data_IF_053727778233
#
_entry.id   IF_053727778233
#
_cell.length_a   1.000
_cell.length_b   1.000
_cell.length_c   1.000
_cell.angle_alpha   90.00
_cell.angle_beta   90.00
_cell.angle_gamma   90.00
#
_symmetry.space_group_name_H-M   'P 1'
#
loop_
_entity.id
_entity.type
_entity.pdbx_description
1 polymer ?
#
# COMPACT_ATOMS: atom_id res chain seq x y z
N UNK A 1 2.79 -24.67 -3.44
CA UNK A 1 3.35 -23.89 -4.13
C UNK A 1 2.25 -23.35 -5.17
N UNK A 2 2.59 -24.14 -6.32
CA UNK A 2 2.09 -24.15 -7.48
C UNK A 2 0.38 -23.59 -7.47
N UNK A 3 0.14 -25.04 -6.72
CA UNK A 3 -1.30 -25.31 -7.03
C UNK A 3 -1.91 -24.51 -5.54
N UNK A 4 -1.32 -23.89 -4.73
CA UNK A 4 -2.09 -22.76 -4.12
C UNK A 4 -2.18 -21.50 -4.68
N UNK A 5 -1.28 -20.98 -5.95
CA UNK A 5 -1.17 -19.96 -6.44
C UNK A 5 -2.23 -20.23 -7.42
N UNK A 6 -2.19 -21.14 -8.13
CA UNK A 6 -3.74 -21.60 -9.07
C UNK A 6 -5.05 -21.56 -8.18
N UNK A 7 -5.32 -21.94 -6.99
CA UNK A 7 -6.20 -22.05 -5.92
C UNK A 7 -6.51 -20.52 -5.64
N UNK A 8 -5.53 -19.86 -4.85
CA UNK A 8 -5.70 -18.37 -5.18
C UNK A 8 -6.25 -17.43 -6.02
N UNK A 9 -5.31 -17.72 -7.15
CA UNK A 9 -5.99 -16.86 -8.33
C UNK A 9 -7.37 -17.08 -9.22
N UNK A 10 -8.05 -18.39 -9.06
CA UNK A 10 -9.21 -19.38 -9.12
C UNK A 10 -10.42 -18.27 -8.43
N UNK A 11 -9.69 -17.98 -7.04
CA UNK A 11 -10.85 -17.64 -6.01
C UNK A 11 -11.05 -15.56 -6.51
N UNK A 12 -10.23 -15.25 -7.05
CA UNK A 12 -10.10 -14.03 -7.43
C UNK A 12 -11.02 -13.57 -8.51
N UNK A 13 -10.50 -14.50 -9.43
CA UNK A 13 -11.35 -14.78 -11.13
C UNK A 13 -12.66 -15.19 -11.03
N UNK A 14 -12.79 -15.52 -9.99
CA UNK A 14 -14.70 -15.85 -9.74
C UNK A 14 -15.25 -14.62 -9.96
N UNK A 15 -14.61 -13.42 -9.64
CA UNK A 15 -15.46 -12.13 -9.38
C UNK A 15 -15.14 -11.57 -10.82
N UNK A 16 -16.48 -10.50 -10.61
CA UNK A 16 -16.16 -9.78 -12.15
C UNK A 16 -16.07 -8.34 -12.00
N UNK A 17 -15.62 -8.12 -10.57
CA UNK A 17 -15.29 -6.57 -10.42
C UNK A 17 -14.03 -6.73 -9.53
N UNK A 18 -13.50 -5.38 -9.27
CA UNK A 18 -12.31 -5.39 -8.38
C UNK A 18 -12.54 -5.32 -7.30
N UNK A 19 -13.54 -4.31 -6.80
CA UNK A 19 -14.06 -4.15 -5.68
C UNK A 19 -14.12 -5.46 -5.08
N UNK A 20 -15.20 -6.72 -5.63
CA UNK A 20 -15.39 -7.85 -4.74
C UNK A 20 -14.32 -8.89 -4.87
N UNK A 21 -13.14 -8.74 -5.90
CA UNK A 21 -11.68 -8.93 -5.35
C UNK A 21 -10.98 -8.90 -4.12
N UNK A 22 -11.02 -7.19 -3.85
CA UNK A 22 -10.40 -6.75 -2.66
C UNK A 22 -10.97 -6.88 -1.35
N UNK A 23 -12.54 -7.13 -1.58
CA UNK A 23 -13.52 -7.71 -0.57
C UNK A 23 -12.99 -8.92 0.14
N UNK A 24 -12.76 -10.12 -1.11
CA UNK A 24 -12.24 -11.33 -0.41
C UNK A 24 -11.00 -11.34 0.16
N UNK A 25 -10.07 -10.69 -1.11
CA UNK A 25 -8.62 -10.40 -0.12
C UNK A 25 -8.19 -10.44 1.32
N UNK A 26 -9.54 -8.97 1.61
CA UNK A 26 -9.40 -8.07 2.59
C UNK A 26 -10.00 -9.25 3.50
N UNK A 27 -11.22 -9.99 3.58
CA UNK A 27 -11.71 -11.14 4.61
C UNK A 27 -10.64 -12.54 4.60
N UNK A 28 -10.37 -12.59 3.33
CA UNK A 28 -8.98 -13.81 4.01
C UNK A 28 -7.93 -13.41 4.70
N UNK A 29 -7.28 -12.15 4.59
CA UNK A 29 -6.29 -11.11 5.39
C UNK A 29 -6.68 -10.83 6.95
N UNK A 30 -8.15 -10.88 7.24
CA UNK A 30 -8.29 -10.46 8.41
C UNK A 30 -8.62 -11.93 9.07
N UNK A 31 -8.72 -12.73 8.38
CA UNK A 31 -8.48 -14.41 9.07
C UNK A 31 -7.19 -14.52 9.53
N UNK A 32 -6.08 -13.80 9.12
CA UNK A 32 -4.67 -14.03 9.65
C UNK A 32 -3.80 -12.92 10.68
N UNK A 33 -5.26 -11.59 11.02
CA UNK A 33 -4.59 -10.72 11.69
C UNK A 33 -4.42 -9.54 11.34
N UNK A 34 -4.65 -9.42 10.37
CA UNK A 34 -4.67 -8.05 9.59
C UNK A 34 -5.95 -7.05 10.05
N UNK A 35 -6.00 -6.34 9.81
CA UNK A 35 -6.69 -5.49 10.49
C UNK A 35 -7.18 -4.50 9.21
N UNK A 36 -6.36 -3.91 8.27
CA UNK A 36 -6.77 -3.45 7.25
C UNK A 36 -5.89 -3.84 5.93
N UNK A 37 -6.59 -3.12 5.05
CA UNK A 37 -5.95 -3.10 3.45
C UNK A 37 -6.42 -1.62 2.73
N UNK A 38 -4.61 -1.26 2.43
CA UNK A 38 -4.61 -0.61 0.95
C UNK A 38 -4.31 -1.09 -0.11
N UNK A 39 -5.28 -0.57 -1.22
CA UNK A 39 -4.87 -1.20 -2.65
C UNK A 39 -4.72 -0.22 -3.60
N UNK A 40 -3.35 0.06 -3.96
CA UNK A 40 -3.35 1.30 -4.83
C UNK A 40 -2.62 0.93 -6.39
N UNK A 41 -2.86 1.44 -7.34
CA UNK A 41 -2.58 1.75 -8.44
C UNK A 41 -2.20 2.87 -9.56
N UNK A 42 -1.13 2.69 -9.69
CA UNK A 42 -0.75 3.32 -10.74
C UNK A 42 -0.34 3.25 -12.21
N UNK A 43 -0.35 3.15 -13.03
CA UNK A 43 -0.05 2.62 -14.33
C UNK A 43 2.20 2.90 -15.08
N UNK A 44 2.07 4.17 -14.09
CA UNK A 44 3.61 4.90 -13.64
C UNK A 44 4.17 5.40 -12.78
N UNK A 45 4.78 4.83 -11.57
CA UNK A 45 5.44 5.28 -10.98
C UNK A 45 5.50 6.34 -10.57
N UNK A 46 6.44 7.33 -11.75
CA UNK A 46 7.18 8.47 -11.11
C UNK A 46 6.61 9.35 -12.67
N UNK A 47 6.64 10.73 -12.01
CA UNK A 47 6.07 11.92 -13.16
C UNK A 47 8.15 11.86 -14.03
N UNK A 48 7.56 13.08 -14.83
CA UNK A 48 8.87 13.31 -15.82
C UNK A 48 10.09 14.29 -15.15
N UNK A 49 9.45 14.57 -13.92
CA UNK A 49 10.38 15.20 -12.67
C UNK A 49 11.23 13.98 -11.82
N UNK A 50 11.04 12.90 -12.03
CA UNK A 50 10.65 11.46 -10.71
C UNK A 50 10.40 11.78 -9.46
N UNK A 51 9.54 12.58 -9.79
CA UNK A 51 8.29 12.48 -8.53
C UNK A 51 7.42 11.11 -8.34
N UNK A 52 7.32 10.82 -7.05
CA UNK A 52 6.29 9.93 -7.06
C UNK A 52 4.67 10.15 -7.71
N UNK A 53 3.94 9.60 -8.05
CA UNK A 53 2.80 9.54 -9.03
C UNK A 53 1.64 9.09 -7.95
N UNK A 54 0.48 10.05 -7.39
CA UNK A 54 -0.56 9.79 -6.67
C UNK A 54 -1.11 8.99 -7.57
N UNK A 55 -1.63 7.94 -7.08
CA UNK A 55 -2.65 6.79 -7.01
C UNK A 55 -3.61 7.12 -7.79
N UNK A 56 -3.58 6.63 -9.38
CA UNK A 56 -4.86 6.47 -10.58
C UNK A 56 -5.68 5.87 -9.78
N UNK A 57 -5.65 5.01 -8.57
CA UNK A 57 -7.17 4.49 -8.04
C UNK A 57 -6.38 3.97 -6.56
N UNK A 58 -7.23 3.67 -5.76
CA UNK A 58 -7.54 3.80 -4.32
C UNK A 58 -8.42 3.35 -3.63
N UNK A 59 -7.79 2.00 -3.19
CA UNK A 59 -9.17 1.31 -2.26
C UNK A 59 -8.49 1.00 -0.95
N UNK A 60 -9.42 1.36 -0.27
CA UNK A 60 -9.37 0.97 1.24
C UNK A 60 -10.14 0.18 1.88
N UNK A 61 -10.40 -0.68 2.53
CA UNK A 61 -10.89 -1.46 3.68
C UNK A 61 -10.21 -1.24 5.36
N UNK A 62 -11.14 -0.85 5.91
CA UNK A 62 -10.80 -0.42 7.70
C UNK A 62 -10.24 0.15 7.57
N UNK A 63 -9.91 1.51 7.18
CA UNK A 63 -9.34 2.86 7.23
C UNK A 63 -10.38 3.36 6.92
N UNK A 64 -9.95 4.75 7.91
CA UNK A 64 -11.05 6.16 7.86
C UNK A 64 -10.50 6.97 6.67
N UNK A 65 -12.04 7.87 6.07
CA UNK A 65 -12.02 8.39 4.65
C UNK A 65 -10.94 9.13 4.82
N UNK A 66 -10.22 9.77 5.83
CA UNK A 66 -9.81 11.16 5.93
C UNK A 66 -8.20 10.76 5.65
N UNK A 67 -7.96 9.37 5.51
CA UNK A 67 -6.55 8.86 4.72
C UNK A 67 -6.62 9.32 3.45
N UNK A 68 -7.34 9.28 2.65
CA UNK A 68 -7.67 9.48 1.08
C UNK A 68 -7.50 11.17 1.22
N UNK A 69 -7.90 12.07 2.02
CA UNK A 69 -7.67 13.62 1.68
C UNK A 69 -5.83 13.57 2.18
N UNK A 70 -5.08 13.12 3.11
CA UNK A 70 -3.71 13.16 3.58
C UNK A 70 -2.85 12.84 2.72
N UNK A 71 -2.94 11.33 2.10
CA UNK A 71 -2.43 11.10 1.16
C UNK A 71 -2.42 11.71 -0.14
N UNK A 72 -3.53 12.16 -0.83
CA UNK A 72 -3.41 12.18 -2.12
C UNK A 72 -3.97 13.41 -1.98
N UNK A 73 -4.45 14.53 -1.64
CA UNK A 73 -4.81 15.87 -1.52
C UNK A 73 -3.77 16.60 -0.94
N UNK A 74 -3.50 15.90 0.26
CA UNK A 74 -1.97 16.87 0.68
C UNK A 74 -0.52 16.29 0.55
N UNK A 75 -0.80 15.19 -0.82
CA UNK A 75 0.34 14.84 -1.17
C UNK A 75 1.26 14.03 -0.12
N UNK A 76 0.65 13.44 0.93
CA UNK A 76 1.44 12.31 2.04
C UNK A 76 2.08 11.10 1.20
N UNK A 77 1.37 10.35 0.02
CA UNK A 77 1.93 9.60 -0.81
C UNK A 77 3.28 9.67 -1.48
N UNK A 78 3.70 11.09 -2.02
CA UNK A 78 5.21 11.32 -2.41
C UNK A 78 5.85 11.19 -1.69
N UNK A 79 5.77 11.22 -0.46
CA UNK A 79 6.91 11.46 0.92
C UNK A 79 6.94 10.27 1.68
N UNK A 80 5.55 9.69 1.39
CA UNK A 80 5.55 8.22 2.11
C UNK A 80 6.87 7.20 1.41
N UNK A 81 7.71 6.58 3.03
CA UNK A 81 8.86 6.09 2.80
C UNK A 81 8.11 4.39 2.18
N UNK A 82 6.85 4.44 2.94
CA UNK A 82 6.49 2.51 2.44
C UNK A 82 6.57 2.91 0.87
N UNK A 83 5.69 4.11 0.29
CA UNK A 83 5.16 4.23 -1.28
C UNK A 83 6.71 4.54 -2.38
N UNK A 84 7.87 5.05 -1.35
CA UNK A 84 9.43 5.12 -1.92
C UNK A 84 10.01 3.77 -2.41
N UNK A 85 9.95 2.81 -0.97
CA UNK A 85 10.31 1.71 -1.26
C UNK A 85 9.79 0.47 -2.68
N UNK A 86 8.21 0.69 -2.10
CA UNK A 86 7.53 -0.06 -2.79
C UNK A 86 7.53 0.38 -4.74
N UNK A 87 7.60 1.65 -4.64
CA UNK A 87 7.98 2.20 -6.10
C UNK A 87 9.45 1.42 -6.99
N UNK A 88 10.05 1.22 -6.30
CA UNK A 88 11.59 0.41 -6.42
C UNK A 88 11.57 -1.14 -6.45
N UNK A 89 10.81 -1.79 -5.47
CA UNK A 89 10.86 -2.89 -5.60
C UNK A 89 9.73 -4.35 -5.78
N UNK A 90 9.91 -4.86 -6.57
CA UNK A 90 9.14 -6.04 -6.81
C UNK A 90 8.60 -7.30 -5.72
N UNK A 91 9.28 -7.31 -4.79
CA UNK A 91 9.32 -8.40 -3.60
C UNK A 91 8.31 -7.79 -2.19
N UNK A 92 7.98 -8.10 -1.53
CA UNK A 92 6.97 -8.25 -0.37
C UNK A 92 8.16 -7.61 0.05
N UNK A 93 7.73 -6.57 1.20
CA UNK A 93 8.32 -6.62 2.58
C UNK A 93 7.46 -6.08 3.31
N UNK A 94 8.11 -5.88 4.76
CA UNK A 94 7.36 -5.54 6.03
C UNK A 94 8.52 -3.97 6.17
N UNK A 95 7.01 -3.00 6.75
CA UNK A 95 8.10 -1.80 7.79
C UNK A 95 7.32 -2.05 9.29
N UNK A 96 7.99 -0.66 9.64
CA UNK A 96 7.69 0.00 10.89
C UNK A 96 7.96 1.47 10.99
N UNK A 97 7.46 2.92 11.01
CA UNK A 97 7.60 3.83 11.61
C UNK A 97 8.19 3.94 12.68
N UNK A 98 8.64 3.03 13.45
CA UNK A 98 9.48 3.22 14.77
C UNK A 98 11.13 2.75 14.28
N UNK A 99 11.86 4.18 14.38
CA UNK A 99 13.12 4.24 14.21
C UNK A 99 14.00 2.91 14.71
N UNK A 100 13.67 2.43 15.70
CA UNK A 100 13.96 1.24 16.48
C UNK A 100 14.21 -0.20 16.03
N UNK A 101 13.05 -0.04 15.25
CA UNK A 101 12.86 -1.38 14.27
C UNK A 101 13.66 -1.41 12.87
N UNK A 102 14.58 -2.05 12.64
CA UNK A 102 15.78 -2.17 11.21
C UNK A 102 14.53 -2.92 10.45
N UNK A 103 14.39 -2.02 9.19
CA UNK A 103 13.13 -2.19 8.04
C UNK A 103 13.42 -1.63 6.75
N UNK A 104 12.64 -2.31 5.82
CA UNK A 104 13.27 -1.38 4.74
C UNK A 104 13.17 0.12 4.61
N UNK A 105 11.94 0.61 4.91
CA UNK A 105 11.56 2.41 5.18
C UNK A 105 12.85 2.83 6.37
N UNK A 106 13.83 2.43 7.05
CA UNK A 106 14.88 2.87 8.18
C UNK A 106 15.22 3.98 7.79
N UNK A 107 15.78 3.75 6.03
CA UNK A 107 17.07 4.67 5.83
C UNK A 107 16.52 6.30 5.49
N UNK A 108 15.04 5.54 4.91
CA UNK A 108 14.00 7.12 4.70
C UNK A 108 13.24 7.94 6.05
N UNK A 109 13.76 7.72 7.30
CA UNK A 109 12.60 7.87 8.16
C UNK A 109 13.71 9.21 8.80
N UNK A 110 13.59 10.20 8.09
CA UNK A 110 14.28 11.29 8.54
C UNK A 110 13.07 12.72 8.17
N UNK A 111 13.34 14.32 8.29
CA UNK A 111 12.67 15.35 8.65
C UNK A 111 11.79 15.62 7.41
N UNK A 112 11.93 14.79 6.25
CA UNK A 112 10.73 14.73 5.10
C UNK A 112 9.89 14.01 5.06
N UNK A 113 10.54 12.78 5.54
CA UNK A 113 8.92 11.48 5.59
C UNK A 113 8.14 11.90 7.13
N UNK A 114 8.75 12.76 8.21
CA UNK A 114 8.04 12.73 9.63
C UNK A 114 6.66 13.07 9.30
N UNK A 115 5.78 13.78 8.52
CA UNK A 115 4.45 14.17 8.72
C UNK A 115 3.87 13.12 8.40
N UNK A 116 4.14 12.30 7.55
CA UNK A 116 3.94 10.89 7.11
C UNK A 116 3.95 9.39 8.90
N UNK A 117 4.78 9.95 9.40
CA UNK A 117 4.50 8.85 10.52
C UNK A 117 4.15 9.60 11.93
N UNK A 118 4.03 10.75 11.61
CA UNK A 118 3.36 11.37 13.00
C UNK A 118 1.64 11.05 12.61
N UNK A 119 1.26 11.66 11.38
CA UNK A 119 -0.43 10.77 10.98
C UNK A 119 -0.70 9.43 11.04
N UNK A 120 0.10 8.83 11.13
CA UNK A 120 -0.08 7.06 11.20
C UNK A 120 0.68 6.92 13.05
#
# INVERSE_FOLDING_TARGET
MLDEITTIRRRFTRHGTLEECIDEAFAALSGLGYDALVYDYTPIPYDLDGAIMIPSMLKLRNIDDDMRVYWCDRGYFRIDPVQIVAARSSAPFAWSYDKAIDTEIGALLDETTEPVARYL
#
